data_IF_213217013884
#
_entry.id   IF_213217013884
#
_cell.length_a   1.000
_cell.length_b   1.000
_cell.length_c   1.000
_cell.angle_alpha   90.00
_cell.angle_beta   90.00
_cell.angle_gamma   90.00
#
_symmetry.space_group_name_H-M   'P 1'
#
loop_
_entity.id
_entity.type
_entity.pdbx_description
1 polymer ?
#
# COMPACT_ATOMS: atom_id res chain seq x y z
N UNK A 1 15.77 3.89 10.36
CA UNK A 1 15.40 4.53 10.26
C UNK A 1 14.13 3.11 9.50
N UNK A 2 12.73 3.00 9.68
CA UNK A 2 11.96 1.75 8.96
C UNK A 2 11.26 2.30 7.56
N UNK A 3 11.34 1.43 6.67
CA UNK A 3 11.12 1.86 5.17
C UNK A 3 9.72 1.74 4.71
N UNK A 4 8.67 1.96 4.78
CA UNK A 4 7.00 2.13 4.38
C UNK A 4 7.29 2.41 2.63
N UNK A 5 6.15 0.92 2.27
CA UNK A 5 5.82 1.06 1.21
C UNK A 5 4.03 0.88 0.94
N UNK A 6 3.38 1.38 0.09
CA UNK A 6 1.83 1.54 0.05
C UNK A 6 1.21 1.11 -1.25
N UNK A 7 1.39 -0.40 -0.93
CA UNK A 7 0.52 -0.60 -2.80
C UNK A 7 -0.74 -0.62 -3.09
N UNK A 8 -1.11 0.47 -3.80
CA UNK A 8 -2.65 0.34 -4.29
C UNK A 8 -2.72 0.64 -5.79
N UNK A 9 -4.19 0.52 -6.00
CA UNK A 9 -4.55 1.49 -7.28
C UNK A 9 -4.07 3.05 -7.54
N UNK A 10 -3.97 3.37 -8.58
CA UNK A 10 -3.85 4.73 -8.70
C UNK A 10 -5.13 5.69 -8.63
N UNK A 11 -5.72 5.59 -6.96
CA UNK A 11 -6.81 6.75 -7.11
C UNK A 11 -6.57 6.31 -5.34
N UNK A 12 -7.88 7.32 -5.00
CA UNK A 12 -7.54 7.68 -3.67
C UNK A 12 -7.61 6.02 -2.56
N UNK A 13 -9.01 5.51 -2.97
CA UNK A 13 -10.00 4.21 -2.47
C UNK A 13 -9.97 3.77 -1.16
N UNK A 14 -9.40 2.62 -0.80
CA UNK A 14 -9.20 2.08 0.99
C UNK A 14 -8.25 2.33 0.94
N UNK A 15 -6.82 2.78 0.83
CA UNK A 15 -5.63 3.62 0.80
C UNK A 15 -5.09 4.86 1.28
N UNK A 16 -6.20 5.77 0.91
CA UNK A 16 -6.08 6.85 1.22
C UNK A 16 -6.29 7.20 2.54
N UNK A 17 -6.80 6.25 3.62
CA UNK A 17 -6.29 6.61 4.70
C UNK A 17 -5.23 6.54 5.58
N UNK A 18 -4.29 5.40 4.76
CA UNK A 18 -3.34 5.78 5.35
C UNK A 18 -2.08 6.65 4.66
N UNK A 19 -2.68 6.94 3.49
CA UNK A 19 -1.64 8.41 2.87
C UNK A 19 -1.88 9.33 3.89
N UNK A 20 -2.73 9.72 4.28
CA UNK A 20 -3.17 10.86 5.28
C UNK A 20 -2.94 10.73 6.59
N UNK A 21 -2.71 9.47 7.07
CA UNK A 21 -2.06 8.86 7.95
C UNK A 21 -0.24 9.75 8.02
N UNK A 22 0.24 8.68 7.02
CA UNK A 22 1.81 9.22 6.63
C UNK A 22 2.27 10.94 6.55
N UNK A 23 0.83 11.77 5.72
CA UNK A 23 0.94 12.93 5.70
C UNK A 23 1.16 13.25 6.80
N UNK A 24 0.31 13.38 7.97
CA UNK A 24 -0.12 13.78 9.29
C UNK A 24 1.00 13.75 10.00
N UNK A 25 2.07 12.76 9.65
CA UNK A 25 2.74 11.99 10.57
C UNK A 25 3.83 12.75 10.23
N UNK A 26 4.03 13.23 8.90
CA UNK A 26 5.36 13.61 8.51
C UNK A 26 6.29 12.74 8.01
N UNK A 27 5.79 11.23 7.27
CA UNK A 27 6.88 10.19 7.72
C UNK A 27 6.68 10.15 5.98
N UNK A 28 8.13 9.71 5.63
CA UNK A 28 8.35 9.69 4.35
C UNK A 28 7.75 7.72 4.01
N UNK A 29 7.50 7.64 2.91
CA UNK A 29 6.70 6.44 2.60
C UNK A 29 7.11 6.39 0.86
N UNK A 30 6.99 5.14 0.23
CA UNK A 30 7.05 4.88 -1.00
C UNK A 30 5.11 4.54 -1.34
N UNK A 31 4.81 5.28 -2.34
CA UNK A 31 3.20 5.28 -2.76
C UNK A 31 3.06 4.54 -3.73
N UNK A 32 3.20 3.33 -3.71
CA UNK A 32 3.46 2.18 -5.24
C UNK A 32 1.96 2.16 -5.49
N UNK A 33 2.00 2.96 -6.77
CA UNK A 33 0.60 3.20 -7.41
C UNK A 33 1.05 2.45 -8.78
N UNK A 34 -0.32 1.90 -8.92
CA UNK A 34 -0.26 1.01 -10.38
C UNK A 34 -1.92 0.68 -10.98
N UNK A 35 -1.83 0.66 -12.44
CA UNK A 35 -3.70 0.65 -13.29
C UNK A 35 -3.62 -0.60 -12.78
N UNK A 36 -5.14 -0.76 -13.28
CA UNK A 36 -5.88 -2.16 -13.10
C UNK A 36 -5.46 -3.09 -13.83
N UNK A 37 -5.02 -3.03 -15.03
CA UNK A 37 -4.31 -3.90 -16.03
C UNK A 37 -3.19 -4.18 -15.82
N UNK A 38 -2.21 -4.01 -14.49
CA UNK A 38 -0.74 -4.13 -14.31
C UNK A 38 -1.82 -5.25 -12.84
N UNK A 39 -2.62 -4.98 -12.46
CA UNK A 39 -2.71 -5.57 -11.08
C UNK A 39 -2.63 -7.50 -11.42
N UNK A 40 -3.23 -7.99 -12.03
CA UNK A 40 -3.02 -9.36 -12.61
C UNK A 40 -1.28 -9.91 -11.92
N UNK A 41 -0.14 -9.01 -12.49
CA UNK A 41 1.08 -8.91 -12.48
C UNK A 41 1.45 -8.90 -11.02
N UNK A 42 1.00 -7.91 -9.64
CA UNK A 42 1.33 -7.66 -8.31
C UNK A 42 0.22 -8.71 -7.69
N UNK A 43 -1.41 -9.42 -8.12
CA UNK A 43 -1.96 -10.36 -7.54
C UNK A 43 -1.60 -10.96 -6.29
N UNK A 44 -0.50 -12.09 -6.84
CA UNK A 44 -0.24 -13.31 -6.11
C UNK A 44 1.30 -12.96 -5.29
N UNK A 45 1.38 -11.33 -5.62
CA UNK A 45 2.56 -11.02 -4.62
C UNK A 45 1.98 -10.43 -3.22
N UNK A 46 0.49 -10.43 -3.00
CA UNK A 46 -0.24 -9.68 -2.35
C UNK A 46 -0.27 -11.04 -1.06
N UNK A 47 -0.15 -10.83 0.21
CA UNK A 47 -0.62 -11.82 1.34
C UNK A 47 -2.07 -12.53 0.89
N UNK A 48 -2.56 -11.50 0.44
CA UNK A 48 -4.70 -12.19 0.93
C UNK A 48 -4.82 -11.44 -0.93
N UNK A 49 -4.09 -11.61 -1.75
CA UNK A 49 -4.63 -11.45 -3.46
C UNK A 49 -5.35 -10.16 -3.35
N UNK A 50 -5.61 -8.77 -2.92
CA UNK A 50 -5.95 -8.02 -2.54
C UNK A 50 -5.04 -6.91 -2.53
N UNK A 51 -5.54 -5.98 -2.07
CA UNK A 51 -4.89 -4.43 -2.04
C UNK A 51 -6.08 -3.56 -0.85
N UNK A 52 -5.55 -2.67 -0.53
CA UNK A 52 -4.05 -2.14 -0.31
C UNK A 52 -3.13 -2.98 0.87
N UNK A 53 -1.88 -2.71 0.52
CA UNK A 53 -0.90 -3.35 0.99
C UNK A 53 0.30 -2.18 2.11
N UNK A 54 0.16 -3.00 2.83
CA UNK A 54 1.14 -1.62 3.71
C UNK A 54 2.60 -2.44 3.95
N UNK A 55 3.77 -2.50 3.23
CA UNK A 55 4.90 -3.10 3.63
C UNK A 55 6.00 -2.46 4.58
N UNK A 56 6.43 -2.55 5.55
CA UNK A 56 7.08 -2.27 6.54
C UNK A 56 8.15 -3.19 6.84
N UNK A 57 9.26 -2.46 6.30
CA UNK A 57 10.78 -3.43 6.60
C UNK A 57 10.76 -4.38 5.99
N UNK A 58 10.29 -4.94 4.83
CA UNK A 58 10.13 -6.01 4.32
C UNK A 58 9.13 -6.73 4.29
N UNK A 59 8.19 -6.72 5.46
CA UNK A 59 7.06 -6.82 5.73
C UNK A 59 5.84 -6.72 5.39
N UNK A 60 5.03 -7.47 4.72
CA UNK A 60 3.76 -6.84 4.29
C UNK A 60 2.19 -7.24 5.14
N UNK A 61 1.11 -6.43 5.47
CA UNK A 61 0.50 -5.99 5.96
C UNK A 61 -0.47 -5.96 5.02
N UNK A 62 -1.56 -7.09 4.94
CA UNK A 62 -2.75 -6.65 3.81
C UNK A 62 -3.67 -6.24 4.90
N UNK A 63 -5.25 -5.52 4.24
CA UNK A 63 -6.22 -5.27 4.78
C UNK A 63 -5.97 -3.55 5.09
N UNK A 64 -6.81 -2.97 5.41
CA UNK A 64 -7.43 -1.27 4.96
C UNK A 64 -7.01 -0.41 7.01
N UNK A 65 -7.98 -1.73 7.52
CA UNK A 65 -8.11 -1.12 8.91
C UNK A 65 -7.70 -2.32 9.45
N UNK A 66 -7.12 -3.20 9.83
CA UNK A 66 -6.84 -4.17 10.93
C UNK A 66 -5.67 -3.64 11.65
#
# INVERSE_FOLDING_TARGET
MSTYKLYYFNGRGRAEIARLIFAAAGQKYEDVRFEREQWPGHKSEMPLGQVPVLEVDGTKLPQSTS
#
